data_IF_238364766060
#
_entry.id   IF_238364766060
#
_cell.length_a   1.000
_cell.length_b   1.000
_cell.length_c   1.000
_cell.angle_alpha   90.00
_cell.angle_beta   90.00
_cell.angle_gamma   90.00
#
_symmetry.space_group_name_H-M   'P 1'
#
loop_
_entity.id
_entity.type
_entity.pdbx_description
1 polymer ?
#
# COMPACT_ATOMS: atom_id res chain seq x y z
N UNK A 1 -9.49 8.18 13.68
CA UNK A 1 -9.36 8.11 11.79
C UNK A 1 -8.72 9.64 11.60
N UNK A 2 -9.96 10.70 12.15
CA UNK A 2 -10.15 11.70 11.74
C UNK A 2 -8.72 12.71 11.38
N UNK A 3 -7.79 12.50 12.69
CA UNK A 3 -6.63 12.94 13.44
C UNK A 3 -5.50 12.65 11.96
N UNK A 4 -5.17 11.26 10.99
CA UNK A 4 -4.99 11.14 10.52
C UNK A 4 -4.93 11.71 9.13
N UNK A 5 -6.02 11.74 8.90
CA UNK A 5 -6.63 12.55 7.26
C UNK A 5 -6.55 14.33 7.39
N UNK A 6 -6.78 14.55 8.46
CA UNK A 6 -6.20 16.41 9.34
C UNK A 6 -4.88 16.82 8.38
N UNK A 7 -4.14 15.99 9.35
CA UNK A 7 -2.43 16.15 8.96
C UNK A 7 -2.09 15.67 7.33
N UNK A 8 -2.72 14.93 6.94
CA UNK A 8 -2.37 14.42 5.26
C UNK A 8 -2.45 15.77 4.35
N UNK A 9 -4.05 16.29 4.89
CA UNK A 9 -4.59 17.10 4.11
C UNK A 9 -3.89 19.09 4.22
N UNK A 10 -3.44 18.67 5.94
CA UNK A 10 -2.75 20.33 5.80
C UNK A 10 -0.81 20.01 5.48
N UNK A 11 -0.42 18.77 5.61
CA UNK A 11 0.61 18.63 4.29
C UNK A 11 0.58 19.16 2.77
N UNK A 12 -0.91 18.74 2.48
CA UNK A 12 -1.38 18.71 1.08
C UNK A 12 -1.48 19.91 0.85
N UNK A 13 -2.35 20.66 1.82
CA UNK A 13 -2.30 22.40 1.64
C UNK A 13 -1.13 22.86 1.67
N UNK A 14 -0.34 22.59 2.65
CA UNK A 14 1.09 23.53 2.45
C UNK A 14 1.76 22.97 0.96
N UNK A 15 1.98 22.03 0.64
CA UNK A 15 2.31 21.56 -0.70
C UNK A 15 1.48 22.51 -1.76
N UNK A 16 0.49 22.56 -1.78
CA UNK A 16 -0.23 23.66 -2.96
C UNK A 16 0.47 25.18 -2.45
N UNK A 17 0.75 25.20 -1.42
CA UNK A 17 1.13 26.81 -1.38
C UNK A 17 -0.50 27.45 -0.75
N UNK A 18 -1.28 26.74 -0.17
CA UNK A 18 -2.36 27.27 0.01
C UNK A 18 -2.14 28.11 1.48
N UNK A 19 -1.41 27.28 2.28
CA UNK A 19 -0.90 28.20 3.89
C UNK A 19 0.48 28.88 3.56
N UNK A 20 0.93 29.62 4.05
CA UNK A 20 2.48 30.22 4.50
C UNK A 20 3.34 29.29 4.42
N UNK A 21 2.97 28.62 5.74
CA UNK A 21 3.67 27.18 6.43
C UNK A 21 3.07 26.70 7.48
N UNK A 22 3.54 26.10 8.10
CA UNK A 22 2.60 24.93 9.21
C UNK A 22 2.65 25.23 10.18
N UNK A 23 2.85 26.84 10.62
CA UNK A 23 1.92 26.98 12.07
C UNK A 23 0.20 27.39 11.19
N UNK A 24 0.19 28.22 10.35
CA UNK A 24 -1.36 28.52 10.14
C UNK A 24 -1.89 27.39 9.59
N UNK A 25 -1.66 26.26 8.78
CA UNK A 25 -1.76 25.48 8.30
C UNK A 25 -2.53 24.14 9.98
N UNK A 26 -1.92 24.26 10.79
CA UNK A 26 -2.21 23.64 12.04
C UNK A 26 -2.74 23.97 12.50
N UNK A 27 -3.01 25.69 13.04
CA UNK A 27 -3.79 26.45 13.13
C UNK A 27 -5.75 25.91 12.72
N UNK A 28 -5.36 25.94 11.19
CA UNK A 28 -6.41 26.05 10.28
C UNK A 28 -7.26 24.45 10.84
N UNK A 29 -6.64 23.05 10.42
CA UNK A 29 -6.54 21.94 10.61
C UNK A 29 -7.19 21.53 11.93
N UNK A 30 -6.75 21.84 12.95
CA UNK A 30 -6.64 21.74 14.45
C UNK A 30 -5.82 20.64 14.64
N UNK A 31 -4.65 20.79 14.34
CA UNK A 31 -3.06 19.74 14.27
C UNK A 31 -2.05 20.30 15.16
N UNK A 32 -1.46 19.24 15.69
CA UNK A 32 -0.46 19.95 16.45
C UNK A 32 0.32 20.10 15.24
N UNK A 33 1.65 21.38 15.75
CA UNK A 33 2.08 22.12 14.89
C UNK A 33 3.85 21.06 15.30
N UNK A 34 3.94 20.57 15.88
CA UNK A 34 4.90 19.40 15.54
C UNK A 34 4.93 18.49 15.47
N UNK A 35 3.44 18.22 15.15
CA UNK A 35 3.32 16.23 14.37
C UNK A 35 3.65 17.37 12.99
N UNK A 36 2.74 18.59 12.43
CA UNK A 36 3.26 19.04 10.90
C UNK A 36 4.46 18.76 10.59
N UNK A 37 5.01 19.62 11.36
CA UNK A 37 6.65 19.93 11.36
C UNK A 37 7.01 18.82 10.95
N UNK A 38 7.40 18.03 12.07
CA UNK A 38 8.06 16.76 11.65
C UNK A 38 7.49 15.92 10.81
N UNK A 39 6.39 15.63 10.18
CA UNK A 39 6.23 15.51 8.92
C UNK A 39 6.68 15.64 7.32
N UNK A 40 6.72 17.18 7.75
CA UNK A 40 7.27 17.88 6.65
C UNK A 40 8.76 17.90 6.29
N UNK A 41 9.36 17.18 7.54
CA UNK A 41 10.60 17.02 7.70
C UNK A 41 10.72 15.42 7.21
N UNK A 42 10.23 15.46 6.84
CA UNK A 42 10.05 13.41 6.31
C UNK A 42 9.90 12.50 7.25
N UNK A 43 9.03 12.70 8.80
CA UNK A 43 8.69 11.85 9.69
C UNK A 43 8.16 11.10 8.83
N UNK A 44 8.11 9.51 9.17
CA UNK A 44 7.14 8.46 8.85
C UNK A 44 6.27 8.54 10.31
N UNK A 45 4.72 8.20 9.51
CA UNK A 45 3.54 7.55 10.63
C UNK A 45 4.28 6.40 10.86
N UNK A 46 3.82 6.08 12.13
CA UNK A 46 3.76 4.65 12.59
C UNK A 46 3.12 3.52 11.69
N UNK A 47 2.03 4.11 11.20
CA UNK A 47 1.55 2.65 9.59
C UNK A 47 2.59 2.97 8.54
N UNK A 48 3.30 3.92 8.13
CA UNK A 48 4.41 3.97 6.68
C UNK A 48 5.96 3.47 7.65
N UNK A 49 5.90 3.38 8.63
CA UNK A 49 7.33 2.76 9.41
C UNK A 49 6.93 1.79 9.18
N UNK A 50 5.71 1.06 10.18
CA UNK A 50 5.65 -0.16 9.95
C UNK A 50 5.64 -1.06 8.80
N UNK A 51 4.87 -0.59 7.51
CA UNK A 51 4.75 -0.99 6.01
C UNK A 51 6.09 -1.20 5.36
N UNK A 52 7.02 -0.31 5.57
CA UNK A 52 8.48 -0.87 5.67
C UNK A 52 9.22 -2.13 6.14
N UNK A 53 8.52 -2.66 7.30
CA UNK A 53 8.82 -3.40 8.39
C UNK A 53 8.07 -5.04 7.68
N UNK A 54 7.12 -4.62 6.92
CA UNK A 54 6.46 -6.08 6.49
C UNK A 54 7.12 -6.71 5.32
N UNK A 55 6.68 -8.13 5.46
CA UNK A 55 7.11 -9.31 4.24
C UNK A 55 6.03 -8.65 3.23
N UNK A 56 4.80 -8.68 3.59
CA UNK A 56 4.06 -8.60 2.08
C UNK A 56 3.78 -6.76 2.22
N UNK A 57 3.92 -6.30 0.77
CA UNK A 57 3.31 -5.17 0.67
C UNK A 57 1.69 -4.64 0.60
N UNK A 58 1.76 -3.62 1.33
CA UNK A 58 0.33 -3.13 1.26
C UNK A 58 -0.82 -3.23 0.17
N UNK A 59 -0.28 -3.25 -0.99
CA UNK A 59 -1.05 -3.92 -2.21
C UNK A 59 -1.15 -5.52 -2.49
N UNK A 60 -0.15 -6.39 -1.52
CA UNK A 60 -0.61 -8.00 -1.62
C UNK A 60 -1.50 -8.10 -0.48
N UNK A 61 -0.91 -7.49 0.39
CA UNK A 61 -2.04 -7.91 1.56
C UNK A 61 -3.13 -7.18 1.09
N UNK A 62 -3.63 -6.17 0.71
CA UNK A 62 -4.88 -5.96 0.08
C UNK A 62 -6.00 -6.90 -1.13
N UNK A 63 -5.06 -7.83 -1.84
CA UNK A 63 -5.10 -8.70 -3.01
C UNK A 63 -5.40 -9.89 -1.96
N UNK A 64 -4.94 -10.36 -0.84
CA UNK A 64 -5.13 -11.39 0.28
C UNK A 64 -6.76 -10.97 0.72
N UNK A 65 -7.08 -9.80 1.35
CA UNK A 65 -8.24 -9.79 1.91
C UNK A 65 -9.54 -9.79 0.86
N UNK A 66 -9.25 -9.11 -0.31
CA UNK A 66 -10.12 -8.81 -2.05
C UNK A 66 -10.23 -10.82 -2.16
N UNK A 67 -9.48 -11.80 -1.86
CA UNK A 67 -9.47 -13.59 -1.97
C UNK A 67 -10.44 -13.65 -1.27
N UNK A 68 -10.22 -13.43 0.32
CA UNK A 68 -10.56 -13.87 1.49
C UNK A 68 -12.42 -13.22 1.64
N UNK A 69 -12.70 -11.77 1.34
CA UNK A 69 -13.68 -11.20 1.09
C UNK A 69 -14.53 -12.56 -0.36
N UNK A 70 -13.95 -12.53 -1.26
CA UNK A 70 -14.57 -13.49 -2.52
C UNK A 70 -14.84 -14.74 -1.60
N UNK A 71 -14.11 -15.60 -1.19
CA UNK A 71 -14.00 -17.22 -0.95
C UNK A 71 -15.17 -16.85 0.29
N UNK A 72 -15.10 -16.31 1.31
CA UNK A 72 -16.11 -15.62 2.50
C UNK A 72 -17.61 -15.88 1.56
N UNK A 73 -17.57 -14.43 0.93
CA UNK A 73 -19.43 -14.50 -0.19
C UNK A 73 -19.58 -15.87 -0.71
N UNK A 74 -18.24 -16.77 -1.50
CA UNK A 74 -19.57 -17.97 -1.93
C UNK A 74 -19.21 -19.15 -1.12
N UNK A 75 -19.42 -18.84 0.45
CA UNK A 75 -20.06 -19.67 1.47
C UNK A 75 -18.98 -20.83 1.56
N UNK A 76 -17.49 -20.72 1.38
CA UNK A 76 -16.30 -21.74 1.48
C UNK A 76 -15.24 -20.63 2.51
N UNK A 77 -15.21 -20.04 3.44
CA UNK A 77 -13.91 -19.77 3.92
C UNK A 77 -12.62 -20.40 3.78
N UNK A 78 -11.71 -19.56 3.29
CA UNK A 78 -10.46 -20.21 2.62
C UNK A 78 -9.66 -20.76 3.57
N UNK A 79 -9.16 -21.94 3.31
CA UNK A 79 -8.11 -22.41 4.31
C UNK A 79 -6.75 -21.45 5.08
N UNK A 80 -6.20 -21.48 6.00
CA UNK A 80 -4.68 -20.58 6.56
C UNK A 80 -3.72 -21.22 5.27
N UNK A 81 -3.50 -22.60 5.01
CA UNK A 81 -2.65 -22.73 4.55
C UNK A 81 -2.82 -22.29 3.02
N UNK A 82 -3.97 -22.19 2.61
CA UNK A 82 -3.97 -21.85 1.09
C UNK A 82 -3.74 -20.35 1.06
N UNK A 83 -4.09 -19.90 2.23
CA UNK A 83 -3.74 -18.23 2.35
C UNK A 83 -2.07 -17.65 2.40
N UNK A 84 -1.65 -19.13 3.02
CA UNK A 84 0.03 -18.71 3.15
C UNK A 84 0.40 -18.85 1.94
N UNK A 85 -0.27 -20.42 1.42
CA UNK A 85 0.35 -20.25 -0.25
C UNK A 85 0.77 -18.92 -1.14
N UNK A 86 -0.96 -18.35 -1.29
CA UNK A 86 -1.48 -17.38 -1.99
C UNK A 86 -0.32 -16.24 -1.64
N UNK A 87 -0.23 -15.90 -0.48
CA UNK A 87 0.66 -14.84 0.04
C UNK A 87 2.10 -15.25 -0.71
N UNK A 88 2.80 -16.14 -0.25
CA UNK A 88 4.25 -16.57 -0.50
C UNK A 88 4.26 -17.17 -2.63
N UNK A 89 3.35 -17.15 -3.49
CA UNK A 89 3.18 -16.66 -4.46
C UNK A 89 3.16 -15.52 -4.63
N UNK A 90 2.35 -14.87 -4.34
CA UNK A 90 2.67 -12.82 -4.76
C UNK A 90 4.04 -12.09 -4.07
N UNK A 91 4.37 -12.93 -2.69
CA UNK A 91 5.87 -11.98 -2.35
C UNK A 91 6.73 -12.68 -3.56
N UNK A 92 7.03 -14.30 -3.99
CA UNK A 92 7.84 -14.46 -5.25
C UNK A 92 7.66 -13.50 -6.41
N UNK A 93 6.77 -13.26 -6.83
CA UNK A 93 6.75 -12.86 -8.14
C UNK A 93 6.86 -11.15 -8.06
N UNK A 94 6.71 -10.59 -7.20
CA UNK A 94 7.55 -9.53 -6.83
C UNK A 94 8.86 -9.68 -6.84
N UNK A 95 9.70 -10.50 -5.90
CA UNK A 95 10.98 -11.01 -5.86
C UNK A 95 11.65 -10.81 -7.69
N UNK A 96 10.91 -11.38 -8.24
CA UNK A 96 11.26 -12.01 -9.95
C UNK A 96 10.81 -10.71 -11.03
N UNK A 97 9.89 -9.78 -10.09
CA UNK A 97 9.70 -8.67 -10.90
C UNK A 97 10.58 -7.53 -11.03
N UNK A 98 11.37 -7.46 -9.56
CA UNK A 98 12.41 -6.59 -8.98
C UNK A 98 13.69 -7.02 -9.49
N UNK A 99 14.21 -8.10 -9.73
CA UNK A 99 15.25 -9.21 -10.15
C UNK A 99 15.10 -8.82 -12.04
N UNK A 100 14.21 -8.05 -11.93
CA UNK A 100 14.20 -7.75 -14.07
C UNK A 100 14.25 -9.64 -14.69
N UNK A 101 13.83 -10.49 -13.51
CA UNK A 101 13.30 -11.68 -14.78
C UNK A 101 12.26 -11.76 -15.34
N UNK A 102 12.21 -11.12 -16.26
CA UNK A 102 10.51 -11.04 -16.81
C UNK A 102 11.05 -12.25 -17.84
N UNK A 103 11.05 -14.15 -17.24
CA UNK A 103 10.72 -15.10 -18.00
C UNK A 103 9.29 -14.49 -18.77
N UNK A 104 10.06 -14.22 -20.43
CA UNK A 104 9.19 -14.33 -21.59
C UNK A 104 7.95 -15.69 -21.45
N UNK A 105 6.58 -15.31 -21.36
CA UNK A 105 6.08 -16.50 -20.94
C UNK A 105 5.91 -16.63 -22.63
N UNK A 106 6.34 -18.04 -23.30
CA UNK A 106 6.42 -18.41 -24.53
C UNK A 106 5.32 -18.33 -24.93
N UNK A 107 4.89 -17.28 -26.05
CA UNK A 107 4.15 -17.40 -27.05
C UNK A 107 3.77 -18.63 -27.68
N UNK A 108 3.52 -19.75 -27.78
CA UNK A 108 3.21 -20.47 -28.08
C UNK A 108 2.13 -20.42 -29.14
N UNK A 109 2.45 -19.84 -30.03
CA UNK A 109 1.59 -19.81 -31.49
C UNK A 109 0.49 -21.50 -31.67
N UNK A 110 -0.56 -21.05 -31.86
CA UNK A 110 -1.67 -22.76 -31.59
C UNK A 110 -0.64 -23.22 -33.17
N UNK A 111 -0.54 -24.15 -33.34
CA UNK A 111 -0.48 -25.08 -34.28
C UNK A 111 -1.09 -25.12 -35.11
N UNK A 112 -1.75 -24.40 -36.05
CA UNK A 112 -2.67 -24.47 -36.97
C UNK A 112 -1.82 -24.00 -38.21
N UNK A 113 -1.11 -25.72 -38.74
CA UNK A 113 -0.79 -25.89 -40.31
C UNK A 113 -1.96 -26.05 -41.11
N UNK A 114 -2.04 -25.68 -42.22
CA UNK A 114 -2.84 -26.38 -43.07
C UNK A 114 -2.60 -28.02 -43.25
#
# INVERSE_FOLDING_TARGET
AQNKAKILEATQAIKNKTFSGPYAAAAHFNVSRHTLSRRMAGGLSHAQAAASQQILSNTEEKSLIRWITRYTAAGTPISPSLLLEMAELLRARRVRRDSGSEAVTKTTTPIGHE
#
